data_IF_538106887483
#
_entry.id   IF_538106887483
#
_cell.length_a   1.000
_cell.length_b   1.000
_cell.length_c   1.000
_cell.angle_alpha   90.00
_cell.angle_beta   90.00
_cell.angle_gamma   90.00
#
_symmetry.space_group_name_H-M   'P 1'
#
loop_
_entity.id
_entity.type
_entity.pdbx_description
1 polymer ?
#
# COMPACT_ATOMS: atom_id res chain seq x y z
N UNK A 1 -12.53 -15.43 -54.57
CA UNK A 1 -11.86 -16.04 -53.51
C UNK A 1 -10.87 -14.90 -52.30
N UNK A 2 -11.44 -14.81 -51.58
CA UNK A 2 -11.03 -14.03 -50.26
C UNK A 2 -10.81 -14.37 -49.24
N UNK A 3 -9.36 -14.65 -48.90
CA UNK A 3 -8.82 -15.33 -47.75
C UNK A 3 -8.98 -14.61 -46.73
N UNK A 4 -9.43 -14.98 -45.75
CA UNK A 4 -9.89 -13.78 -44.79
C UNK A 4 -7.96 -14.33 -43.36
N UNK A 5 -7.51 -13.58 -43.33
CA UNK A 5 -6.70 -13.61 -42.19
C UNK A 5 -7.09 -13.68 -40.80
N UNK A 6 -7.65 -15.21 -40.68
CA UNK A 6 -8.04 -15.22 -39.18
C UNK A 6 -6.58 -15.71 -38.46
N UNK A 7 -5.88 -14.59 -37.53
CA UNK A 7 -4.52 -15.18 -37.09
C UNK A 7 -4.39 -14.11 -35.95
N UNK A 8 -5.09 -12.96 -35.29
CA UNK A 8 -4.61 -12.15 -34.71
C UNK A 8 -5.04 -12.23 -33.09
N UNK A 9 -6.22 -12.95 -32.80
CA UNK A 9 -6.89 -13.07 -31.78
C UNK A 9 -7.07 -13.86 -30.36
N UNK A 10 -6.03 -14.95 -30.28
CA UNK A 10 -6.12 -15.77 -28.95
C UNK A 10 -4.93 -14.72 -28.09
N UNK A 11 -3.87 -15.00 -28.69
CA UNK A 11 -2.98 -14.40 -27.84
C UNK A 11 -3.24 -13.38 -27.23
N UNK A 12 -3.40 -12.22 -27.90
CA UNK A 12 -4.08 -10.49 -27.43
C UNK A 12 -5.31 -11.20 -26.50
N UNK A 13 -6.09 -12.06 -26.36
CA UNK A 13 -7.48 -12.21 -25.60
C UNK A 13 -6.71 -13.11 -24.38
N UNK A 14 -5.54 -13.78 -24.32
CA UNK A 14 -5.04 -14.47 -23.40
C UNK A 14 -4.05 -13.48 -22.54
N UNK A 15 -3.82 -12.64 -22.72
CA UNK A 15 -2.62 -11.68 -22.28
C UNK A 15 -3.87 -10.49 -21.59
N UNK A 16 -4.81 -9.90 -22.24
CA UNK A 16 -5.83 -9.29 -21.82
C UNK A 16 -6.52 -10.16 -20.38
N UNK A 17 -6.88 -11.31 -20.34
CA UNK A 17 -7.84 -12.46 -19.54
C UNK A 17 -6.63 -12.50 -17.89
N UNK A 18 -4.77 -12.27 -18.72
CA UNK A 18 -4.31 -12.69 -17.61
C UNK A 18 -3.84 -11.27 -16.57
N UNK A 19 -4.11 -10.17 -17.12
CA UNK A 19 -3.95 -8.58 -17.12
C UNK A 19 -4.98 -8.42 -16.07
N UNK A 20 -6.04 -8.87 -15.88
CA UNK A 20 -7.32 -8.75 -15.43
C UNK A 20 -7.19 -9.88 -14.31
N UNK A 21 -6.78 -10.73 -14.27
CA UNK A 21 -6.44 -12.23 -13.22
C UNK A 21 -5.94 -11.43 -12.36
N UNK A 22 -4.16 -11.00 -12.70
CA UNK A 22 -3.51 -10.60 -12.04
C UNK A 22 -3.68 -9.04 -10.86
N UNK A 23 -4.47 -8.06 -11.40
CA UNK A 23 -5.54 -6.87 -10.95
C UNK A 23 -6.20 -7.39 -10.09
N UNK A 24 -7.12 -8.47 -10.02
CA UNK A 24 -7.91 -9.04 -9.26
C UNK A 24 -7.38 -9.35 -8.07
N UNK A 25 -6.57 -10.52 -8.12
CA UNK A 25 -5.45 -10.64 -7.30
C UNK A 25 -4.75 -9.99 -6.02
N UNK A 26 -4.39 -9.22 -6.55
CA UNK A 26 -3.49 -8.16 -6.02
C UNK A 26 -4.67 -7.20 -5.32
N UNK A 27 -5.87 -6.57 -5.63
CA UNK A 27 -6.99 -6.42 -5.25
C UNK A 27 -7.96 -7.06 -3.74
N UNK A 28 -7.85 -8.29 -3.95
CA UNK A 28 -7.97 -9.36 -3.05
C UNK A 28 -7.04 -9.08 -2.21
N UNK A 29 -5.62 -9.83 -2.15
CA UNK A 29 -4.64 -9.88 -1.31
C UNK A 29 -4.49 -8.39 -0.36
N UNK A 30 -5.00 -7.04 -0.92
CA UNK A 30 -5.01 -5.85 -0.09
C UNK A 30 -5.89 -5.71 0.33
N UNK A 31 -7.24 -6.68 0.76
CA UNK A 31 -8.11 -6.40 1.71
C UNK A 31 -7.60 -7.04 2.80
N UNK A 32 -7.07 -8.31 2.41
CA UNK A 32 -6.46 -9.19 3.76
C UNK A 32 -5.37 -8.48 4.64
N UNK A 33 -4.29 -7.74 3.71
CA UNK A 33 -3.50 -6.85 4.48
C UNK A 33 -3.95 -5.66 5.33
N UNK A 34 -5.22 -4.98 4.49
CA UNK A 34 -5.45 -3.44 5.23
C UNK A 34 -6.36 -4.58 6.49
N UNK A 35 -6.78 -5.23 6.63
CA UNK A 35 -7.91 -6.01 7.70
C UNK A 35 -6.94 -6.50 8.61
N UNK A 36 -5.87 -7.11 8.44
CA UNK A 36 -4.48 -6.97 9.51
C UNK A 36 -3.83 -5.79 9.79
N UNK A 37 -4.12 -5.05 8.82
CA UNK A 37 -3.40 -3.49 9.24
C UNK A 37 -4.56 -2.63 10.46
N UNK A 38 -5.06 -3.03 10.35
CA UNK A 38 -6.29 -2.10 10.86
C UNK A 38 -6.85 -2.69 12.01
N UNK A 39 -6.53 -4.27 12.49
CA UNK A 39 -6.35 -5.20 14.09
C UNK A 39 -4.94 -4.57 14.66
N UNK A 40 -3.89 -4.63 13.70
CA UNK A 40 -2.82 -3.87 14.61
C UNK A 40 -3.00 -2.71 14.58
N UNK A 41 -3.32 -1.48 14.07
CA UNK A 41 -4.13 -0.40 14.58
C UNK A 41 -4.70 -0.26 16.12
N UNK A 42 -5.77 -1.41 16.38
CA UNK A 42 -6.56 -1.61 17.11
C UNK A 42 -6.00 -2.30 18.48
N UNK A 43 -4.91 -2.92 18.58
CA UNK A 43 -4.12 -3.27 19.41
C UNK A 43 -2.77 -2.35 20.00
N UNK A 44 -2.25 -1.23 18.86
CA UNK A 44 -1.69 -0.15 19.15
C UNK A 44 -2.16 1.00 19.94
N UNK A 45 -4.01 1.06 19.54
CA UNK A 45 -4.86 1.75 20.46
C UNK A 45 -5.00 1.13 22.00
N UNK A 46 -5.12 -0.02 21.79
CA UNK A 46 -4.96 -0.55 23.65
C UNK A 46 -3.63 -0.11 24.15
N UNK A 47 -2.91 -0.62 23.38
CA UNK A 47 -1.28 -0.67 24.05
C UNK A 47 -0.84 0.08 24.49
N UNK A 48 -0.17 0.71 26.60
CA UNK A 48 0.44 1.37 27.15
C UNK A 48 1.62 0.79 26.87
N UNK A 49 2.72 1.73 26.76
CA UNK A 49 4.26 1.40 26.49
C UNK A 49 4.89 1.55 28.03
N UNK A 50 6.34 0.99 27.45
CA UNK A 50 6.97 0.84 28.97
C UNK A 50 7.01 2.01 29.50
N UNK A 51 6.68 3.43 28.83
CA UNK A 51 6.96 4.92 29.71
C UNK A 51 5.28 5.13 30.13
N UNK A 52 4.53 4.07 30.11
CA UNK A 52 3.31 4.46 30.90
C UNK A 52 2.25 5.26 29.74
N UNK A 53 2.51 5.67 28.78
CA UNK A 53 2.12 6.24 27.29
C UNK A 53 1.23 5.55 26.55
N UNK A 54 -0.63 6.09 26.18
CA UNK A 54 -1.40 5.60 25.57
C UNK A 54 -1.78 6.17 24.75
N UNK A 55 -2.79 5.98 24.05
CA UNK A 55 -3.35 6.56 22.69
C UNK A 55 -3.82 7.80 23.11
N UNK A 56 -3.80 8.96 23.36
CA UNK A 56 -4.26 10.24 23.85
C UNK A 56 -5.93 10.56 22.49
N UNK A 57 -5.57 10.11 21.16
CA UNK A 57 -6.69 10.01 20.27
C UNK A 57 -7.01 9.31 19.62
N UNK A 58 -7.81 8.13 19.77
CA UNK A 58 -7.76 6.33 19.69
C UNK A 58 -9.06 6.62 18.36
N UNK A 59 -9.78 8.06 18.32
CA UNK A 59 -10.85 7.86 17.84
C UNK A 59 -10.07 8.50 15.65
N UNK A 60 -8.80 8.82 15.75
CA UNK A 60 -7.89 9.40 14.92
C UNK A 60 -7.01 8.32 14.39
N UNK A 61 -6.41 7.50 15.13
CA UNK A 61 -5.34 6.87 14.89
C UNK A 61 -5.33 6.05 13.67
N UNK A 62 -6.44 5.55 13.35
CA UNK A 62 -6.81 5.05 11.96
C UNK A 62 -5.91 5.85 11.03
N UNK A 63 -6.77 7.18 10.80
CA UNK A 63 -6.81 7.92 9.67
C UNK A 63 -5.23 8.39 9.74
N UNK A 64 -4.84 9.26 11.07
CA UNK A 64 -3.67 9.24 11.35
C UNK A 64 -2.11 8.31 10.90
N UNK A 65 -2.70 6.94 10.60
CA UNK A 65 -1.71 5.62 10.68
C UNK A 65 -1.60 5.86 9.33
N UNK A 66 -2.83 5.58 8.70
CA UNK A 66 -3.16 5.82 6.81
C UNK A 66 -2.89 6.46 6.31
N UNK A 67 -2.53 7.98 7.12
CA UNK A 67 -2.01 9.03 6.40
C UNK A 67 -0.43 8.84 6.17
N UNK A 68 0.25 8.37 7.33
CA UNK A 68 1.59 8.03 7.42
C UNK A 68 2.32 7.18 6.26
N UNK A 69 1.28 6.16 6.25
CA UNK A 69 1.45 5.13 5.00
C UNK A 69 1.87 5.89 4.08
N UNK A 70 0.43 6.33 3.40
CA UNK A 70 0.04 7.03 1.94
C UNK A 70 1.03 7.84 2.56
N UNK A 71 1.74 9.17 2.89
CA UNK A 71 3.08 10.08 2.98
C UNK A 71 3.88 9.83 1.79
N UNK A 72 4.21 8.27 2.02
CA UNK A 72 5.72 7.67 1.68
C UNK A 72 5.60 7.83 0.28
N UNK A 73 4.35 7.63 -0.49
CA UNK A 73 4.37 7.83 -1.62
C UNK A 73 3.53 8.80 -3.09
N UNK A 74 3.32 9.75 -1.93
CA UNK A 74 2.25 10.98 -2.29
C UNK A 74 1.12 10.66 -1.95
N UNK A 75 0.71 9.68 -1.99
CA UNK A 75 -0.75 8.73 -2.09
C UNK A 75 -2.13 9.73 -1.92
N UNK A 76 -1.57 10.62 -0.26
CA UNK A 76 -2.62 11.90 0.17
C UNK A 76 -3.13 12.64 -0.34
N UNK A 77 -2.84 13.17 -1.69
CA UNK A 77 -3.44 13.50 -2.23
C UNK A 77 -4.18 13.14 -3.80
N UNK A 78 -3.82 12.24 -4.07
CA UNK A 78 -4.78 11.64 -4.49
C UNK A 78 -6.01 10.74 -3.46
N UNK A 79 -5.91 10.47 -2.49
CA UNK A 79 -6.63 10.54 -1.68
C UNK A 79 -8.05 11.28 -1.69
N UNK A 80 -7.22 12.29 -1.17
CA UNK A 80 -8.09 13.89 -1.04
C UNK A 80 -9.00 13.90 -2.58
N UNK A 81 -8.46 14.05 -3.40
CA UNK A 81 -9.26 14.29 -4.62
C UNK A 81 -10.35 13.19 -4.93
N UNK A 82 -9.68 11.55 -4.88
CA UNK A 82 -10.64 10.81 -5.13
C UNK A 82 -12.04 10.99 -4.15
N UNK A 83 -12.17 11.77 -2.66
CA UNK A 83 -12.79 11.87 -1.86
C UNK A 83 -13.63 13.23 -2.33
N UNK A 84 -13.37 13.89 -2.62
CA UNK A 84 -13.79 15.00 -3.52
C UNK A 84 -14.83 14.69 -4.71
N UNK A 85 -14.42 14.09 -5.54
CA UNK A 85 -15.12 13.47 -6.41
C UNK A 85 -16.25 12.65 -5.87
N UNK A 86 -16.46 11.97 -4.89
CA UNK A 86 -17.32 11.01 -4.16
C UNK A 86 -16.94 9.81 -4.60
N UNK A 87 -15.42 9.39 -5.54
CA UNK A 87 -14.89 8.21 -5.34
C UNK A 87 -14.24 7.16 -4.33
N UNK A 88 -14.10 6.05 -4.33
CA UNK A 88 -13.14 5.90 -3.17
C UNK A 88 -11.83 5.53 -3.81
N UNK A 89 -10.91 6.34 -2.72
CA UNK A 89 -9.80 6.43 -3.25
C UNK A 89 -8.75 5.49 -3.49
N UNK A 90 -9.15 3.94 -3.37
CA UNK A 90 -7.96 2.73 -3.81
C UNK A 90 -8.77 2.52 -5.53
N UNK A 91 -10.02 2.78 -5.74
CA UNK A 91 -10.05 2.56 -7.10
C UNK A 91 -9.57 3.78 -8.02
N UNK A 92 -8.92 4.59 -7.71
CA UNK A 92 -8.45 5.82 -8.12
C UNK A 92 -6.63 5.46 -8.36
N UNK A 93 -6.34 4.30 -8.08
CA UNK A 93 -5.06 4.25 -7.27
C UNK A 93 -4.27 3.08 -8.98
N UNK A 94 -3.30 3.30 -9.53
CA UNK A 94 -2.88 2.50 -10.28
C UNK A 94 -2.39 1.26 -9.76
N UNK A 95 -1.81 0.23 -10.82
CA UNK A 95 -1.18 -1.45 -10.30
C UNK A 95 -0.09 -0.38 -9.16
N UNK A 96 0.88 -0.28 -9.54
CA UNK A 96 1.63 0.34 -8.68
C UNK A 96 1.87 0.93 -6.81
N UNK A 97 1.13 1.73 -7.62
CA UNK A 97 0.64 2.44 -5.82
C UNK A 97 -0.37 1.50 -5.13
N UNK A 98 -0.68 0.49 -5.28
CA UNK A 98 -1.83 -0.32 -5.08
C UNK A 98 -0.91 -1.55 -4.69
N UNK A 99 0.03 -2.10 -5.23
CA UNK A 99 1.55 -3.14 -4.71
C UNK A 99 1.74 -2.42 -3.79
N UNK A 100 2.22 -0.72 -4.00
CA UNK A 100 3.32 -0.13 -3.19
C UNK A 100 2.24 0.00 -1.06
N UNK A 101 1.03 -0.09 -1.31
CA UNK A 101 -0.17 0.53 -0.38
C UNK A 101 0.18 -0.74 0.66
N UNK A 102 -0.15 -2.30 -0.34
CA UNK A 102 -0.14 -3.89 0.31
C UNK A 102 1.35 -4.10 0.95
N UNK A 103 2.57 -3.43 0.61
CA UNK A 103 3.58 -3.75 0.78
C UNK A 103 3.94 -2.97 2.25
N UNK A 104 3.46 -2.08 2.02
CA UNK A 104 3.60 -0.60 3.61
C UNK A 104 2.17 -1.40 4.40
N UNK A 105 1.44 -1.30 4.34
CA UNK A 105 0.53 -1.73 5.02
C UNK A 105 0.62 -3.03 5.95
N UNK A 106 1.01 -4.16 5.41
CA UNK A 106 1.47 -5.43 5.78
C UNK A 106 2.55 -5.02 6.45
N UNK A 107 3.82 -4.39 5.92
CA UNK A 107 4.79 -3.88 6.75
C UNK A 107 4.63 -3.20 8.11
N UNK A 108 3.80 -2.38 8.11
CA UNK A 108 3.14 -1.59 8.98
C UNK A 108 2.49 -2.42 10.40
N UNK A 109 1.93 -3.33 10.20
CA UNK A 109 1.42 -4.19 10.98
C UNK A 109 1.86 -5.06 11.47
N UNK A 110 3.06 -5.83 10.94
CA UNK A 110 4.31 -5.96 11.99
C UNK A 110 5.22 -5.86 12.54
N UNK A 111 5.18 -4.63 12.38
CA UNK A 111 6.17 -3.47 12.78
C UNK A 111 5.28 -3.07 14.20
N UNK A 112 4.19 -2.85 14.09
CA UNK A 112 3.40 -2.92 15.05
C UNK A 112 3.25 -3.52 16.58
N UNK A 113 3.06 -5.04 15.67
CA UNK A 113 2.50 -5.83 16.57
C UNK A 113 3.97 -6.82 17.34
N UNK A 114 4.98 -6.67 16.32
CA UNK A 114 6.32 -6.62 17.19
C UNK A 114 7.03 -5.73 17.91
N UNK A 115 6.89 -4.23 17.81
CA UNK A 115 7.03 -3.46 19.09
C UNK A 115 6.19 -3.96 20.28
N UNK A 116 5.01 -3.96 19.84
CA UNK A 116 4.44 -3.99 21.25
C UNK A 116 4.71 -5.80 21.92
N UNK A 117 5.10 -6.35 21.30
CA UNK A 117 5.76 -7.77 21.84
C UNK A 117 7.53 -7.49 22.42
N UNK A 118 7.92 -6.31 22.15
CA UNK A 118 9.21 -6.36 22.53
C UNK A 118 8.66 -4.64 23.51
N UNK A 119 8.03 -4.52 23.66
CA UNK A 119 7.66 -3.28 24.60
C UNK A 119 8.54 -2.13 24.68
N UNK A 120 8.19 -1.80 22.87
CA UNK A 120 8.97 -0.61 22.76
C UNK A 120 7.68 0.50 22.50
N UNK A 121 8.95 1.57 22.44
CA UNK A 121 7.62 3.20 22.77
C UNK A 121 6.65 3.54 21.39
N UNK A 122 5.84 3.99 22.15
CA UNK A 122 4.56 4.23 20.55
C UNK A 122 5.20 5.28 19.40
N UNK A 123 6.45 6.05 20.20
CA UNK A 123 7.68 6.76 19.51
C UNK A 123 8.30 6.43 18.55
N UNK A 124 8.54 5.06 19.21
CA UNK A 124 9.98 4.33 18.13
C UNK A 124 9.01 3.71 17.38
N UNK A 125 7.46 2.72 17.80
CA UNK A 125 7.15 2.10 16.65
C UNK A 125 6.47 3.04 15.73
N UNK A 126 6.05 4.07 15.89
CA UNK A 126 5.76 5.23 14.48
C UNK A 126 6.83 5.62 13.96
N UNK A 127 7.85 5.66 14.32
CA UNK A 127 9.23 6.13 14.01
C UNK A 127 9.67 5.10 12.82
N UNK A 128 9.69 3.72 13.10
CA UNK A 128 10.01 2.40 12.17
C UNK A 128 8.95 2.49 11.37
N UNK A 129 7.61 2.75 11.56
CA UNK A 129 6.57 2.55 10.25
C UNK A 129 7.65 3.61 9.21
N UNK A 130 7.37 4.49 9.61
CA UNK A 130 7.95 6.09 9.02
C UNK A 130 8.71 5.73 7.84
N UNK A 131 9.83 5.33 8.55
CA UNK A 131 11.16 4.63 7.78
C UNK A 131 10.87 3.22 7.05
N UNK A 132 10.44 2.58 7.56
CA UNK A 132 10.06 1.25 6.33
C UNK A 132 9.19 1.82 5.56
N UNK A 133 8.26 2.59 5.44
CA UNK A 133 7.46 2.95 4.27
C UNK A 133 7.98 4.29 3.33
N UNK A 134 9.31 4.48 3.75
CA UNK A 134 9.91 5.71 2.67
C UNK A 134 10.72 4.48 2.15
N UNK A 135 11.58 3.44 2.38
CA UNK A 135 12.31 2.76 2.26
C UNK A 135 11.76 1.96 0.78
N UNK A 136 10.32 1.18 1.48
CA UNK A 136 9.75 0.53 0.35
C UNK A 136 9.25 1.22 -0.96
N UNK A 137 9.24 2.77 -0.51
CA UNK A 137 8.72 3.63 -1.60
C UNK A 137 9.87 4.28 -2.25
N UNK A 138 10.80 4.32 -1.63
CA UNK A 138 12.32 4.29 -2.56
C UNK A 138 12.89 3.48 -3.20
N UNK A 139 12.43 2.15 -3.23
CA UNK A 139 13.03 0.92 -4.18
C UNK A 139 11.87 0.84 -5.03
N UNK A 140 10.83 1.37 -4.88
CA UNK A 140 9.76 1.12 -6.49
C UNK A 140 9.99 2.47 -7.36
N UNK A 141 10.44 3.50 -6.58
CA UNK A 141 10.80 4.75 -7.47
C UNK A 141 12.36 4.54 -8.31
N UNK A 142 13.16 3.78 -7.36
CA UNK A 142 14.48 3.39 -8.02
C UNK A 142 14.47 2.32 -9.41
N UNK A 143 13.41 1.45 -9.21
CA UNK A 143 12.81 0.90 -10.26
C UNK A 143 12.51 1.23 -11.45
N UNK A 144 11.02 2.24 -11.05
CA UNK A 144 10.13 3.10 -12.31
C UNK A 144 11.43 3.82 -12.90
N UNK A 145 12.55 4.57 -12.54
CA UNK A 145 13.39 5.49 -12.63
C UNK A 145 14.53 4.64 -13.60
N UNK A 146 15.31 3.71 -13.42
CA UNK A 146 16.32 3.35 -14.12
C UNK A 146 15.86 1.95 -15.26
N UNK A 147 14.53 1.83 -15.15
CA UNK A 147 14.17 0.27 -16.19
C UNK A 147 13.99 1.26 -17.35
N UNK A 148 14.00 2.28 -17.47
CA UNK A 148 14.36 2.91 -18.74
C UNK A 148 15.06 4.13 -19.59
N UNK A 149 15.97 4.46 -18.50
CA UNK A 149 16.92 5.08 -18.97
C UNK A 149 18.52 4.22 -19.19
N UNK A 150 18.55 2.91 -19.50
CA UNK A 150 19.10 2.52 -20.46
C UNK A 150 19.15 2.01 -22.00
N UNK A 151 18.76 3.08 -22.59
CA UNK A 151 18.59 2.97 -23.86
C UNK A 151 19.08 4.00 -25.04
N UNK A 152 19.74 5.24 -24.24
CA UNK A 152 20.80 5.99 -25.12
C UNK A 152 22.10 5.69 -24.60
N UNK A 153 22.89 4.92 -25.62
CA UNK A 153 24.45 5.01 -26.07
C UNK A 153 24.37 5.20 -27.17
#
# INVERSE_FOLDING_TARGET
>A
MTTVIQGVNDSTRQISSVRSRHEVAIREAGKADRLNFTDAIKRFIEYVDREGEGSSQPNLAYVNMTKTVYAAFGLNKKQREALEIGEKPRDTFDLLELRFLQMAESAAAVIINAGIEENATRKQIKSMIRTECAQIASSHRRLGGNLFKGGEK
#
